data_IF_880495739610
#
_entry.id   IF_880495739610
#
_cell.length_a   1.000
_cell.length_b   1.000
_cell.length_c   1.000
_cell.angle_alpha   90.00
_cell.angle_beta   90.00
_cell.angle_gamma   90.00
#
_symmetry.space_group_name_H-M   'P 1'
#
loop_
_entity.id
_entity.type
_entity.pdbx_description
1 polymer ?
#
# COMPACT_ATOMS: atom_id res chain seq x y z
N UNK A 1 -14.17 2.21 11.56
CA UNK A 1 -13.29 2.13 11.74
C UNK A 1 -12.69 3.23 12.30
N UNK A 2 -11.57 2.55 13.22
CA UNK A 2 -10.71 3.86 13.74
C UNK A 2 -9.20 4.55 13.38
N UNK A 3 -9.30 6.05 13.20
CA UNK A 3 -8.56 6.17 12.57
C UNK A 3 -7.62 7.38 13.30
N UNK A 4 -6.32 7.40 13.68
CA UNK A 4 -5.12 8.27 14.47
C UNK A 4 -4.44 9.35 13.26
N UNK A 5 -4.81 10.14 13.71
CA UNK A 5 -4.10 11.74 12.95
C UNK A 5 -3.08 11.98 13.83
N UNK A 6 -1.87 12.29 13.37
CA UNK A 6 -0.35 12.31 13.98
C UNK A 6 0.61 13.50 13.09
N UNK A 7 -0.12 14.86 13.75
CA UNK A 7 1.11 15.92 12.87
C UNK A 7 1.24 17.05 14.34
N UNK A 8 2.15 17.36 14.09
CA UNK A 8 2.32 18.34 15.31
C UNK A 8 1.78 19.80 15.18
N UNK A 9 1.22 20.20 14.15
CA UNK A 9 0.33 21.27 14.12
C UNK A 9 -0.96 21.03 14.21
N UNK A 10 -1.25 21.81 15.74
CA UNK A 10 -2.89 21.73 15.76
C UNK A 10 -3.83 22.18 14.84
N UNK A 11 -3.64 23.29 14.27
CA UNK A 11 -4.48 23.69 12.98
C UNK A 11 -4.72 22.11 11.83
N UNK A 12 -3.75 21.63 11.48
CA UNK A 12 -3.69 20.84 10.80
C UNK A 12 -4.34 19.44 11.41
N UNK A 13 -3.94 18.93 12.48
CA UNK A 13 -4.83 17.89 13.12
C UNK A 13 -6.45 18.24 13.28
N UNK A 14 -6.79 19.41 13.65
CA UNK A 14 -7.95 19.67 14.18
C UNK A 14 -9.09 19.72 12.84
N UNK A 15 -8.44 20.10 11.75
CA UNK A 15 -8.67 20.29 9.98
C UNK A 15 -8.70 18.81 9.69
N UNK A 16 -7.88 17.72 9.35
CA UNK A 16 -7.73 16.27 8.94
C UNK A 16 -8.92 15.59 9.92
N UNK A 17 -9.26 16.26 11.27
CA UNK A 17 -10.26 15.33 12.75
C UNK A 17 -11.81 15.69 11.68
N UNK A 18 -11.92 17.00 11.47
CA UNK A 18 -13.30 17.49 10.84
C UNK A 18 -13.64 16.54 9.70
N UNK A 19 -12.61 16.47 8.65
CA UNK A 19 -12.97 15.66 7.29
C UNK A 19 -13.10 14.18 7.45
N UNK A 20 -12.40 13.32 8.74
CA UNK A 20 -12.08 12.22 9.21
C UNK A 20 -13.63 11.69 9.43
N UNK A 21 -13.81 13.08 10.40
CA UNK A 21 -15.16 12.47 11.13
C UNK A 21 -16.72 12.57 10.30
N UNK A 22 -16.71 13.00 9.00
CA UNK A 22 -17.50 13.02 8.05
C UNK A 22 -17.74 11.64 7.04
N UNK A 23 -16.31 10.68 7.71
CA UNK A 23 -16.66 9.58 6.75
C UNK A 23 -17.31 8.48 7.48
N UNK A 24 -18.51 8.26 6.91
CA UNK A 24 -19.76 7.02 7.37
C UNK A 24 -19.05 5.99 8.18
N UNK A 25 -17.96 5.40 7.78
CA UNK A 25 -17.75 3.99 8.21
C UNK A 25 -16.52 4.73 9.28
N UNK A 26 -16.32 5.65 10.06
CA UNK A 26 -15.43 6.09 10.95
C UNK A 26 -15.97 6.44 12.51
N UNK A 27 -15.41 5.29 13.41
CA UNK A 27 -16.69 4.86 14.97
C UNK A 27 -15.81 6.17 15.67
N UNK A 28 -14.10 5.98 15.30
CA UNK A 28 -13.59 7.08 16.37
C UNK A 28 -12.28 7.30 15.51
N UNK A 29 -12.16 8.74 15.83
CA UNK A 29 -10.67 9.70 15.60
C UNK A 29 -9.85 9.46 16.78
N UNK A 30 -8.73 9.25 17.51
CA UNK A 30 -7.86 10.35 17.76
C UNK A 30 -6.63 10.51 17.31
N UNK A 31 -5.67 11.60 17.83
CA UNK A 31 -4.87 12.78 17.98
C UNK A 31 -3.26 12.70 18.59
N UNK A 32 -2.36 12.79 17.82
CA UNK A 32 -1.23 12.90 18.31
C UNK A 32 -0.49 13.77 17.94
N UNK A 33 0.20 14.37 18.78
CA UNK A 33 1.14 15.57 18.76
C UNK A 33 2.46 15.74 18.03
N UNK A 34 3.29 14.28 18.03
CA UNK A 34 4.74 13.39 17.93
C UNK A 34 4.71 12.14 17.77
N UNK A 35 5.49 11.84 17.33
CA UNK A 35 6.17 10.28 17.18
C UNK A 35 5.51 9.41 18.19
N UNK A 36 6.21 10.08 19.21
CA UNK A 36 6.06 9.10 20.87
C UNK A 36 4.53 9.32 21.06
N UNK A 37 3.78 10.13 21.30
CA UNK A 37 2.37 10.26 20.90
C UNK A 37 1.81 9.34 20.68
N UNK A 38 2.25 9.36 19.54
CA UNK A 38 1.37 8.28 18.46
C UNK A 38 2.30 6.59 18.55
N UNK A 39 3.33 6.46 18.98
CA UNK A 39 3.44 5.25 19.25
C UNK A 39 2.65 4.28 20.86
N UNK A 40 2.80 5.61 21.72
CA UNK A 40 1.55 5.17 22.64
C UNK A 40 -0.13 5.08 22.61
N UNK A 41 -0.57 5.93 21.39
CA UNK A 41 -1.82 5.87 21.59
C UNK A 41 -1.95 4.76 20.52
N UNK A 42 -0.75 4.09 19.44
CA UNK A 42 -1.24 3.21 18.45
C UNK A 42 -1.60 2.03 19.55
N UNK A 43 -0.53 1.54 20.51
CA UNK A 43 -0.50 0.39 21.31
C UNK A 43 -2.44 0.41 22.50
N UNK A 44 -2.58 1.51 22.63
CA UNK A 44 -4.04 1.48 23.24
C UNK A 44 -5.14 1.10 22.10
N UNK A 45 -5.13 2.34 21.50
CA UNK A 45 -6.60 2.43 20.41
C UNK A 45 -6.63 1.47 19.40
N UNK A 46 -5.56 1.14 18.44
CA UNK A 46 -5.17 0.50 18.22
C UNK A 46 -6.27 0.44 16.41
N UNK A 47 -5.61 1.78 15.77
CA UNK A 47 -6.26 2.15 14.63
C UNK A 47 -6.13 1.23 13.48
N UNK A 48 -7.41 1.41 12.90
CA UNK A 48 -6.99 0.98 11.45
C UNK A 48 -6.60 1.80 10.52
N UNK A 49 -6.40 3.08 10.39
CA UNK A 49 -5.62 4.13 9.33
C UNK A 49 -4.97 5.24 10.31
N UNK A 50 -3.67 5.62 9.71
CA UNK A 50 -2.84 6.37 10.40
C UNK A 50 -2.43 7.14 9.45
N UNK A 51 -3.14 8.51 9.72
CA UNK A 51 -2.65 9.64 9.09
C UNK A 51 -1.64 10.64 10.10
N UNK A 52 -0.50 10.81 8.49
CA UNK A 52 0.91 10.45 9.57
C UNK A 52 2.40 11.54 8.93
N UNK A 53 1.72 12.82 9.77
CA UNK A 53 3.08 13.73 9.05
C UNK A 53 4.72 13.14 8.88
N UNK A 54 5.16 13.80 8.41
CA UNK A 54 6.88 13.22 8.47
C UNK A 54 7.61 13.74 9.00
N UNK A 55 7.32 15.24 9.10
CA UNK A 55 8.32 16.07 10.00
C UNK A 55 7.52 16.94 11.19
N UNK A 56 7.94 15.74 12.60
CA UNK A 56 7.46 16.24 13.82
C UNK A 56 8.77 15.93 14.78
N UNK A 57 9.03 17.06 16.05
CA UNK A 57 9.81 16.64 16.85
C UNK A 57 9.64 15.36 17.74
N UNK A 58 11.16 15.15 18.50
CA UNK A 58 11.02 14.36 19.05
C UNK A 58 11.48 12.80 18.28
N UNK A 59 10.32 12.18 17.55
CA UNK A 59 10.23 11.19 16.12
C UNK A 59 9.49 11.20 14.93
N UNK A 60 10.20 11.48 14.14
CA UNK A 60 9.30 11.40 12.93
C UNK A 60 8.68 10.44 12.44
N UNK A 61 8.21 10.67 11.04
CA UNK A 61 6.82 10.15 10.87
C UNK A 61 7.51 8.54 10.39
N UNK A 62 8.64 8.94 9.91
CA UNK A 62 9.25 7.51 9.16
C UNK A 62 9.80 6.61 10.25
N UNK A 63 10.11 7.24 11.55
CA UNK A 63 10.85 6.83 12.59
C UNK A 63 9.68 5.56 13.18
N UNK A 64 8.30 6.25 13.47
CA UNK A 64 7.04 5.66 13.75
C UNK A 64 6.50 5.05 12.62
N UNK A 65 6.70 5.13 11.44
CA UNK A 65 6.09 4.07 10.27
C UNK A 65 7.28 2.79 10.10
N UNK A 66 8.41 2.30 10.49
CA UNK A 66 8.91 1.84 10.62
C UNK A 66 8.50 0.78 11.80
N UNK A 67 8.56 1.57 12.71
CA UNK A 67 7.92 0.90 14.53
C UNK A 67 6.65 0.33 14.14
N UNK A 68 5.50 1.06 13.52
CA UNK A 68 4.08 0.51 13.45
C UNK A 68 3.94 -1.01 13.01
N UNK A 69 2.94 -1.65 13.58
CA UNK A 69 2.43 -3.11 13.13
C UNK A 69 2.03 -2.96 11.21
N UNK A 70 2.44 -4.10 10.78
CA UNK A 70 2.29 -4.25 8.77
C UNK A 70 1.08 -4.01 8.64
N UNK A 71 0.01 -4.42 9.63
CA UNK A 71 -1.50 -4.57 9.39
C UNK A 71 -2.16 -2.62 9.71
N UNK A 72 -1.71 -2.43 10.17
CA UNK A 72 -1.98 -0.93 9.95
C UNK A 72 -1.71 0.10 8.55
N UNK A 73 -2.81 0.58 7.82
CA UNK A 73 -2.72 1.32 7.03
C UNK A 73 -2.18 3.05 7.14
N UNK A 74 -1.05 3.25 6.48
CA UNK A 74 -0.67 4.51 6.85
C UNK A 74 -0.61 5.04 5.95
N UNK A 75 -1.25 6.22 5.79
CA UNK A 75 -0.89 7.47 5.06
C UNK A 75 0.12 8.41 5.25
N UNK A 76 1.18 9.02 4.58
CA UNK A 76 2.04 9.88 4.90
C UNK A 76 1.74 11.21 4.50
N UNK A 77 1.79 12.59 5.52
CA UNK A 77 1.08 13.52 5.09
C UNK A 77 2.88 14.30 5.14
N UNK A 78 2.85 15.19 3.70
CA UNK A 78 3.74 15.96 4.11
C UNK A 78 4.08 17.24 3.28
N UNK A 79 4.73 18.65 3.54
CA UNK A 79 4.98 19.78 3.00
C UNK A 79 5.59 19.99 2.25
N UNK A 80 6.13 19.08 1.57
CA UNK A 80 7.73 19.06 0.75
C UNK A 80 7.70 17.46 0.05
N UNK A 81 7.85 17.37 -1.52
CA UNK A 81 8.04 16.67 -2.53
C UNK A 81 9.61 16.22 -2.37
N UNK A 82 10.00 15.46 -1.22
CA UNK A 82 11.13 15.02 -1.19
C UNK A 82 11.26 13.33 -1.76
N UNK A 83 11.97 13.33 -2.84
CA UNK A 83 11.43 12.08 -3.54
C UNK A 83 12.28 11.07 -2.81
N UNK A 84 13.40 11.16 -1.91
CA UNK A 84 14.22 10.33 -1.24
C UNK A 84 13.42 9.84 0.08
N UNK A 85 12.48 11.04 0.75
CA UNK A 85 11.72 10.66 1.99
C UNK A 85 10.46 9.81 1.48
N UNK A 86 9.96 10.26 0.16
CA UNK A 86 9.05 9.22 -0.58
C UNK A 86 8.93 7.92 -0.77
N UNK A 87 10.62 8.12 -1.32
CA UNK A 87 10.67 6.34 -1.45
C UNK A 87 10.69 5.69 -0.62
N UNK A 88 11.76 6.18 0.86
CA UNK A 88 11.81 5.76 1.81
C UNK A 88 10.67 4.91 2.69
N UNK A 89 9.36 6.11 2.84
CA UNK A 89 8.21 5.82 3.01
C UNK A 89 7.31 4.76 2.26
N UNK A 90 7.70 4.46 1.18
CA UNK A 90 6.92 3.50 0.42
C UNK A 90 8.17 2.03 0.88
N UNK A 91 8.90 2.00 0.60
CA UNK A 91 10.19 1.18 1.00
C UNK A 91 9.50 0.46 2.61
N UNK A 92 9.20 1.74 3.66
CA UNK A 92 8.50 1.16 5.07
C UNK A 92 7.09 0.66 5.00
N UNK A 93 6.89 0.70 3.86
CA UNK A 93 5.30 -0.14 3.46
C UNK A 93 4.22 0.80 3.46
N UNK A 94 4.06 2.45 3.70
CA UNK A 94 3.06 3.40 3.53
C UNK A 94 2.21 2.77 2.71
N UNK A 95 0.93 2.86 2.63
CA UNK A 95 -0.19 3.01 1.65
C UNK A 95 -0.21 4.12 1.05
N UNK A 96 -0.22 5.51 1.32
CA UNK A 96 -0.52 6.60 0.86
C UNK A 96 0.39 7.72 1.51
N UNK A 97 0.43 8.38 -0.06
CA UNK A 97 1.39 9.31 0.71
C UNK A 97 0.86 11.14 -0.13
N UNK A 98 0.48 11.89 0.51
CA UNK A 98 -0.38 12.88 0.45
C UNK A 98 0.67 14.67 0.70
N UNK A 99 0.89 15.40 0.03
CA UNK A 99 1.64 16.43 -0.18
C UNK A 99 0.34 17.45 0.46
N UNK A 100 0.84 18.18 1.56
CA UNK A 100 0.24 19.29 2.12
C UNK A 100 -0.20 20.60 1.50
N UNK A 101 -1.37 20.71 1.17
CA UNK A 101 -1.45 22.11 0.25
C UNK A 101 -1.99 21.35 -1.81
N UNK A 102 -1.60 20.58 -1.55
CA UNK A 102 -2.04 19.82 -3.11
C UNK A 102 -3.34 19.10 -2.66
N UNK A 103 -3.54 18.63 -1.62
CA UNK A 103 -5.28 18.11 -1.82
C UNK A 103 -6.66 18.64 -1.17
N UNK A 104 -7.44 18.61 -1.62
CA UNK A 104 -8.88 18.60 -1.02
C UNK A 104 -9.78 17.74 0.08
N UNK A 105 -10.53 17.88 0.29
CA UNK A 105 -10.82 17.16 1.50
C UNK A 105 -11.97 15.78 0.65
N UNK A 106 -11.41 15.91 -0.72
CA UNK A 106 -12.02 14.59 -0.97
C UNK A 106 -11.13 13.63 -1.22
N UNK A 107 -10.27 14.35 -1.85
CA UNK A 107 -8.78 13.39 -1.70
C UNK A 107 -8.42 12.30 -0.65
N UNK A 108 -8.34 13.17 0.56
CA UNK A 108 -8.16 12.88 1.82
C UNK A 108 -9.13 11.68 1.95
N UNK A 109 -10.68 12.11 1.83
CA UNK A 109 -11.52 10.66 2.43
C UNK A 109 -11.33 9.43 1.29
N UNK A 110 -11.19 9.79 -0.33
CA UNK A 110 -10.64 8.66 -1.23
C UNK A 110 -9.14 8.02 -0.79
N UNK A 111 -8.05 8.86 -0.39
CA UNK A 111 -7.08 8.37 -0.19
C UNK A 111 -6.71 7.29 1.41
N UNK A 112 -7.97 7.65 2.22
CA UNK A 112 -8.31 6.43 3.46
C UNK A 112 -9.39 5.48 2.85
N UNK A 113 -10.05 5.59 2.05
CA UNK A 113 -11.27 4.32 1.79
C UNK A 113 -10.24 3.51 0.51
N UNK A 114 -9.43 3.96 -0.36
CA UNK A 114 -8.26 3.40 -0.95
C UNK A 114 -7.41 2.39 0.10
N UNK A 115 -6.78 3.27 1.04
CA UNK A 115 -5.89 2.55 1.59
C UNK A 115 -6.61 1.21 2.77
N UNK A 116 -7.80 1.66 2.93
CA UNK A 116 -8.62 0.64 3.72
C UNK A 116 -8.88 -0.66 2.58
N UNK A 117 -8.81 -0.68 1.78
CA UNK A 117 -9.38 -1.62 0.68
C UNK A 117 -7.85 -2.33 -0.01
N UNK A 118 -7.20 -2.11 0.73
CA UNK A 118 -5.83 -2.37 0.80
C UNK A 118 -5.03 -1.75 -0.64
N UNK A 119 -5.11 -0.76 -1.04
CA UNK A 119 -5.21 0.22 -2.37
C UNK A 119 -3.74 0.90 -1.62
N UNK A 120 -3.25 1.41 -2.70
CA UNK A 120 -2.53 2.45 -2.57
C UNK A 120 -2.41 3.40 -2.88
N UNK A 121 -2.46 5.17 -2.82
CA UNK A 121 -2.42 6.09 -3.07
C UNK A 121 -1.06 6.96 -2.86
N UNK A 122 -0.78 7.55 -4.24
CA UNK A 122 0.49 8.60 -4.58
C UNK A 122 -0.28 9.76 -5.01
N UNK A 123 -0.04 10.62 -4.57
CA UNK A 123 -0.57 11.80 -4.86
C UNK A 123 0.62 12.36 -6.39
N UNK A 124 -0.38 13.17 -7.46
CA UNK A 124 0.62 13.35 -8.63
C UNK A 124 2.36 13.40 -8.21
N UNK A 125 2.98 14.18 -7.90
CA UNK A 125 4.55 14.53 -7.15
C UNK A 125 5.01 12.91 -7.09
N UNK A 126 4.39 12.41 -5.81
CA UNK A 126 4.92 11.50 -5.20
C UNK A 126 4.70 10.06 -6.07
N UNK A 127 3.69 9.93 -7.24
CA UNK A 127 3.81 9.46 -8.37
C UNK A 127 5.13 9.12 -9.38
N UNK A 128 5.64 10.41 -9.76
CA UNK A 128 6.39 11.28 -10.28
C UNK A 128 7.90 10.92 -10.18
N UNK A 129 7.67 11.03 -8.72
CA UNK A 129 9.42 11.07 -7.74
C UNK A 129 9.51 9.73 -7.57
N UNK A 130 8.85 8.55 -7.35
CA UNK A 130 9.17 7.05 -7.23
C UNK A 130 8.98 6.40 -8.68
N UNK A 131 9.98 6.11 -8.88
CA UNK A 131 10.36 4.55 -9.86
C UNK A 131 9.40 3.79 -9.35
N UNK A 132 7.85 3.58 -9.51
CA UNK A 132 7.15 2.12 -9.01
C UNK A 132 7.88 1.26 -9.73
N UNK A 133 8.70 0.99 -8.87
CA UNK A 133 8.85 -1.11 -9.28
C UNK A 133 7.83 -1.75 -8.91
N UNK A 134 7.01 -2.32 -9.42
CA UNK A 134 5.81 -2.77 -9.79
C UNK A 134 6.14 -4.19 -8.30
N UNK A 135 7.23 -4.32 -8.66
CA UNK A 135 7.60 -5.70 -7.61
C UNK A 135 7.63 -5.21 -5.88
N UNK A 136 7.42 -4.31 -5.43
CA UNK A 136 7.68 -3.03 -4.29
C UNK A 136 6.14 -2.59 -3.95
N UNK A 137 4.89 -2.85 -5.19
CA UNK A 137 3.81 -2.86 -4.06
C UNK A 137 3.27 -3.77 -3.59
N UNK A 138 2.64 -3.33 -1.63
CA UNK A 138 2.20 -4.52 -1.21
C UNK A 138 1.14 -5.13 -2.64
N UNK A 139 1.77 -6.63 -3.29
CA UNK A 139 0.40 -7.20 -3.94
C UNK A 139 -0.51 -7.54 -2.70
N UNK A 140 -1.80 -7.64 -2.87
CA UNK A 140 -3.03 -8.16 -2.26
C UNK A 140 -2.20 -9.63 -2.48
N UNK A 141 -2.20 -9.89 -0.98
CA UNK A 141 -2.00 -11.42 -1.36
C UNK A 141 -2.97 -12.21 -2.33
N UNK A 142 -3.13 -12.26 -3.13
CA UNK A 142 -3.82 -13.28 -4.09
C UNK A 142 -3.89 -14.38 -3.11
N UNK A 143 -5.29 -14.43 -2.74
CA UNK A 143 -5.85 -15.88 -2.25
C UNK A 143 -5.50 -16.95 -2.65
N UNK A 144 -5.39 -16.91 -3.94
CA UNK A 144 -4.78 -18.49 -4.79
C UNK A 144 -3.08 -18.12 -4.42
N UNK A 145 -2.19 -17.36 -4.31
CA UNK A 145 -0.98 -17.41 -4.22
C UNK A 145 -0.78 -18.49 -2.61
N UNK A 146 -1.83 -18.87 -1.76
CA UNK A 146 -1.29 -20.12 -1.28
C UNK A 146 -1.27 -21.13 -1.21
N UNK A 147 -2.00 -21.79 -2.97
CA UNK A 147 -1.98 -22.58 -3.81
C UNK A 147 -0.67 -22.89 -4.20
N UNK A 148 -0.09 -21.98 -4.84
CA UNK A 148 1.09 -21.87 -5.84
C UNK A 148 2.64 -21.48 -4.96
N UNK A 149 4.14 -22.15 -5.51
CA UNK A 149 5.38 -21.80 -4.76
C UNK A 149 5.44 -20.28 -5.30
N UNK A 150 6.16 -19.80 -4.61
CA UNK A 150 6.65 -18.35 -4.71
C UNK A 150 7.29 -18.04 -6.16
N UNK A 151 7.65 -18.78 -7.01
CA UNK A 151 8.02 -18.85 -8.08
C UNK A 151 7.08 -19.04 -8.70
N UNK A 152 6.15 -20.14 -8.90
CA UNK A 152 4.62 -20.20 -9.31
C UNK A 152 3.80 -18.69 -9.47
N UNK A 153 3.76 -18.40 -8.52
CA UNK A 153 2.90 -16.73 -8.10
C UNK A 153 3.68 -15.68 -8.64
N UNK A 154 5.24 -15.87 -8.51
CA UNK A 154 5.87 -14.70 -9.70
C UNK A 154 5.55 -14.90 -11.22
N UNK A 155 6.27 -16.04 -11.66
CA UNK A 155 5.64 -16.03 -12.49
C UNK A 155 3.95 -16.21 -13.77
N UNK A 156 3.40 -16.10 -12.71
CA UNK A 156 1.67 -16.10 -12.88
C UNK A 156 1.01 -14.62 -12.77
N UNK A 157 2.05 -13.81 -11.73
CA UNK A 157 1.42 -12.26 -11.92
C UNK A 157 2.06 -11.66 -12.93
N UNK A 158 3.07 -12.05 -13.65
CA UNK A 158 4.10 -11.50 -14.72
C UNK A 158 2.90 -11.95 -15.94
N UNK A 159 2.68 -13.03 -16.05
CA UNK A 159 1.71 -13.54 -17.19
C UNK A 159 0.54 -12.67 -17.28
N UNK A 160 -0.07 -12.38 -15.98
CA UNK A 160 -1.38 -11.31 -15.80
C UNK A 160 -0.89 -10.19 -16.10
N UNK A 161 -0.15 -9.85 -16.34
CA UNK A 161 0.58 -8.13 -16.53
C UNK A 161 0.91 -8.39 -18.29
N UNK A 162 0.50 -9.25 -18.64
CA UNK A 162 0.63 -9.83 -20.43
C UNK A 162 1.87 -9.95 -20.85
N UNK A 163 2.91 -10.24 -20.04
CA UNK A 163 4.63 -10.91 -20.26
C UNK A 163 4.61 -11.89 -20.96
N UNK A 164 5.14 -12.22 -22.09
CA UNK A 164 5.38 -13.21 -22.88
C UNK A 164 6.35 -13.94 -21.96
N UNK A 165 6.43 -15.34 -22.19
CA UNK A 165 7.47 -16.32 -21.64
C UNK A 165 9.08 -16.21 -21.87
N UNK A 166 9.25 -15.37 -23.12
CA UNK A 166 10.59 -14.81 -22.97
C UNK A 166 11.07 -13.87 -22.03
N UNK A 167 10.26 -12.45 -22.22
CA UNK A 167 9.99 -11.47 -21.55
C UNK A 167 10.04 -11.66 -19.71
N UNK A 168 9.26 -12.85 -19.62
CA UNK A 168 9.28 -13.18 -17.79
C UNK A 168 10.93 -14.23 -17.97
N UNK A 169 10.96 -14.81 -18.57
CA UNK A 169 12.52 -15.79 -18.43
C UNK A 169 13.90 -14.34 -18.57
N UNK A 170 13.72 -13.49 -19.08
CA UNK A 170 14.51 -12.01 -18.92
C UNK A 170 14.94 -11.40 -17.78
N UNK A 171 13.71 -11.66 -17.51
CA UNK A 171 13.31 -10.32 -16.05
C UNK A 171 13.88 -11.32 -14.75
N UNK A 172 13.15 -12.58 -14.45
CA UNK A 172 13.89 -13.38 -13.85
C UNK A 172 14.95 -14.24 -13.94
N UNK A 173 15.64 -13.92 -14.75
CA UNK A 173 16.61 -14.93 -14.97
C UNK A 173 16.80 -16.12 -15.40
N UNK A 174 15.56 -16.61 -15.97
CA UNK A 174 14.79 -18.19 -16.79
C UNK A 174 15.60 -18.03 -17.69
N UNK A 175 15.68 -19.42 -18.36
CA UNK A 175 15.13 -19.82 -19.80
C UNK A 175 13.44 -19.87 -19.95
N UNK A 176 12.81 -20.05 -20.76
CA UNK A 176 11.98 -19.68 -21.66
C UNK A 176 10.99 -20.83 -21.45
N UNK A 177 11.81 -22.06 -21.77
CA UNK A 177 11.40 -23.16 -20.67
C UNK A 177 10.92 -23.57 -19.61
N UNK A 178 11.97 -23.08 -18.77
CA UNK A 178 11.48 -23.03 -17.29
C UNK A 178 10.02 -22.18 -16.59
N UNK A 179 10.13 -21.07 -17.53
CA UNK A 179 9.11 -20.00 -17.38
C UNK A 179 7.21 -21.18 -17.65
N UNK A 180 7.79 -21.82 -19.22
CA UNK A 180 6.60 -22.76 -19.40
C UNK A 180 6.55 -23.96 -18.24
N UNK A 181 7.16 -24.48 -17.60
CA UNK A 181 6.93 -25.23 -16.52
C UNK A 181 6.58 -24.87 -15.49
N UNK A 182 6.72 -23.56 -14.77
CA UNK A 182 6.18 -22.80 -13.76
C UNK A 182 4.74 -22.28 -14.19
N UNK A 183 4.74 -21.97 -14.87
CA UNK A 183 2.95 -21.67 -15.89
C UNK A 183 2.34 -23.33 -15.29
N UNK A 184 2.98 -24.24 -16.37
CA UNK A 184 1.81 -25.45 -16.32
C UNK A 184 1.93 -25.95 -15.28
N UNK A 185 2.56 -25.87 -14.10
CA UNK A 185 2.74 -26.51 -12.92
C UNK A 185 1.74 -25.18 -12.11
N UNK A 186 1.74 -24.31 -12.24
CA UNK A 186 0.96 -23.15 -11.71
C UNK A 186 -0.86 -23.45 -12.17
N UNK A 187 -1.01 -23.95 -13.58
CA UNK A 187 -2.30 -24.26 -14.19
C UNK A 187 -2.92 -25.34 -13.47
N UNK A 188 -2.05 -26.30 -13.64
CA UNK A 188 -3.08 -27.74 -12.60
C UNK A 188 -3.10 -27.42 -11.37
N UNK A 189 -2.22 -26.41 -10.42
CA UNK A 189 -2.74 -26.03 -8.90
C UNK A 189 -4.24 -25.07 -9.19
N UNK A 190 -4.29 -24.48 -10.03
CA UNK A 190 -5.26 -23.37 -9.84
C UNK A 190 -6.13 -23.83 -10.42
N UNK A 191 -6.67 -25.49 -11.12
CA UNK A 191 -7.24 -26.28 -11.93
C UNK A 191 -7.69 -25.51 -12.84
N UNK A 192 -7.04 -24.67 -14.01
CA UNK A 192 -7.01 -23.86 -15.31
C UNK A 192 -6.33 -24.54 -16.50
N UNK A 193 -6.86 -24.75 -17.57
CA UNK A 193 -6.35 -25.06 -18.96
C UNK A 193 -5.67 -24.67 -19.67
N UNK A 194 -5.77 -23.37 -19.87
CA UNK A 194 -4.70 -22.36 -20.48
C UNK A 194 -4.22 -20.49 -19.79
N UNK A 195 -3.47 -20.55 -20.64
CA UNK A 195 -3.09 -18.98 -19.76
C UNK A 195 -3.87 -17.69 -19.46
N UNK A 196 -4.77 -17.74 -20.66
CA UNK A 196 -6.39 -16.85 -20.68
C UNK A 196 -7.00 -17.18 -19.16
N UNK A 197 -7.07 -18.29 -18.77
CA UNK A 197 -7.76 -18.53 -17.84
C UNK A 197 -7.44 -18.58 -16.36
N UNK A 198 -6.13 -18.69 -16.52
CA UNK A 198 -4.93 -18.53 -15.37
C UNK A 198 -5.02 -17.29 -14.92
N UNK A 199 -4.69 -16.26 -16.28
CA UNK A 199 -4.49 -14.66 -16.11
C UNK A 199 -5.93 -14.59 -15.46
N UNK A 200 -7.34 -14.60 -15.83
CA UNK A 200 -8.45 -14.49 -15.71
C UNK A 200 -8.80 -14.63 -14.50
N UNK A 201 -8.71 -15.38 -13.67
CA UNK A 201 -8.46 -16.08 -12.50
C UNK A 201 -8.03 -15.68 -11.59
N UNK A 202 -6.44 -15.19 -11.79
CA UNK A 202 -5.49 -14.30 -11.25
C UNK A 202 -6.05 -12.99 -10.64
N UNK A 203 -6.42 -12.39 -11.89
CA UNK A 203 -6.76 -11.01 -11.72
C UNK A 203 -8.59 -10.99 -10.67
N UNK A 204 -9.30 -11.97 -11.03
CA UNK A 204 -10.70 -12.05 -10.36
C UNK A 204 -9.96 -12.43 -8.90
N UNK A 205 -9.18 -13.08 -8.47
CA UNK A 205 -9.05 -13.34 -7.00
C UNK A 205 -8.59 -12.18 -6.30
N UNK A 206 -7.75 -11.07 -7.35
CA UNK A 206 -7.11 -9.97 -6.73
C UNK A 206 -8.25 -8.37 -6.85
N UNK A 207 -9.59 -8.96 -7.45
CA UNK A 207 -10.52 -7.96 -7.74
C UNK A 207 -11.25 -7.91 -5.68
N UNK A 208 -11.57 -6.56 -6.17
CA UNK A 208 -12.53 -6.68 -4.37
C UNK A 208 -13.83 -6.92 -4.92
N UNK A 209 -14.04 -8.05 -4.47
CA UNK A 209 -15.99 -8.28 -4.29
C UNK A 209 -16.93 -7.26 -3.87
#
# INVERSE_FOLDING_TARGET
MKVLIVDDNAIVRLGLARIVEQIPDVERVEEASDGIEAMETVMKFSPDVVLLDVRMPRMNGLEVLAKLPKDINVIMLTSKDDAETISEAVDLGAKGYLVHGSFDTSQVVAAIETCRRGGIVLGPEAAASVDINPANLPSKENPLAELLTEREAEVIENAAKGLSNKEIAEIQFLSPRTVKNYLNSAYVKLGVHNRAEAVLMWRGASAPK
#
